data_IF_701643197088
#
_entry.id   IF_701643197088
#
_cell.length_a   1.000
_cell.length_b   1.000
_cell.length_c   1.000
_cell.angle_alpha   90.00
_cell.angle_beta   90.00
_cell.angle_gamma   90.00
#
_symmetry.space_group_name_H-M   'P 1'
#
loop_
_entity.id
_entity.type
_entity.pdbx_description
1 polymer ?
#
# COMPACT_ATOMS: atom_id res chain seq x y z
N UNK A 1 9.04 1.00 -11.07
CA UNK A 1 8.25 1.51 -10.56
C UNK A 1 7.01 0.95 -11.52
N UNK A 2 6.86 1.84 -12.31
CA UNK A 2 5.85 2.07 -13.29
C UNK A 2 4.61 0.95 -13.84
N UNK A 3 5.72 0.21 -14.19
CA UNK A 3 5.28 -1.54 -14.85
C UNK A 3 5.16 -2.06 -13.99
N UNK A 4 5.13 -2.18 -12.28
CA UNK A 4 4.65 -2.76 -11.40
C UNK A 4 3.18 -3.57 -11.73
N UNK A 5 3.06 -4.47 -11.06
CA UNK A 5 1.78 -4.65 -10.69
C UNK A 5 0.74 -3.64 -9.83
N UNK A 6 -0.46 -3.60 -10.42
CA UNK A 6 -1.25 -2.60 -8.94
C UNK A 6 -1.64 -3.26 -8.26
N UNK A 7 -1.80 -2.66 -6.96
CA UNK A 7 -2.09 -3.25 -5.93
C UNK A 7 -2.69 -2.22 -4.81
N UNK A 8 -4.34 -2.61 -4.59
CA UNK A 8 -5.47 -2.05 -4.16
C UNK A 8 -5.28 -2.19 -2.09
N UNK A 9 -5.21 -1.16 -1.92
CA UNK A 9 -5.35 -0.97 -0.46
C UNK A 9 -6.81 -0.27 -0.16
N UNK A 10 -7.62 -1.06 1.10
CA UNK A 10 -8.69 -0.05 1.25
C UNK A 10 -8.63 -0.07 2.82
N UNK A 11 -8.58 1.06 2.78
CA UNK A 11 -8.34 2.11 3.91
C UNK A 11 -9.19 2.58 4.71
N UNK A 12 -8.73 2.83 6.16
CA UNK A 12 -9.68 3.32 7.11
C UNK A 12 -11.58 2.59 7.26
N UNK A 13 -12.33 3.30 7.97
CA UNK A 13 -13.57 2.79 8.05
C UNK A 13 -14.75 2.86 7.19
N UNK A 14 -14.13 3.84 6.24
CA UNK A 14 -15.09 4.37 5.30
C UNK A 14 -14.55 3.25 3.84
N UNK A 15 -13.88 2.43 4.21
CA UNK A 15 -13.45 1.19 3.09
C UNK A 15 -12.83 2.10 1.61
N UNK A 16 -12.34 3.10 2.00
CA UNK A 16 -11.57 3.90 0.57
C UNK A 16 -10.65 3.10 -0.21
N UNK A 17 -10.96 2.23 -1.88
CA UNK A 17 -10.10 1.81 -2.53
C UNK A 17 -8.97 3.03 -2.59
N UNK A 18 -7.67 2.82 -2.44
CA UNK A 18 -6.64 3.37 -3.12
C UNK A 18 -5.20 2.39 -3.49
N UNK A 19 -5.22 2.69 -4.94
CA UNK A 19 -4.43 1.76 -5.70
C UNK A 19 -3.25 2.34 -6.01
N UNK A 20 -1.77 1.30 -5.88
CA UNK A 20 -0.54 1.76 -5.79
C UNK A 20 0.23 1.03 -6.76
N UNK A 21 1.77 1.18 -7.02
CA UNK A 21 2.26 0.63 -7.34
C UNK A 21 2.87 -0.84 -6.43
N UNK A 22 2.27 -1.86 -6.99
CA UNK A 22 3.40 -3.20 -5.58
C UNK A 22 4.32 -2.92 -5.37
N UNK A 23 5.66 -2.36 -6.08
CA UNK A 23 6.64 -2.25 -6.29
C UNK A 23 7.18 -1.31 -4.90
N UNK A 24 6.58 -0.56 -5.47
CA UNK A 24 6.86 1.03 -4.23
C UNK A 24 6.16 0.43 -3.01
N UNK A 25 5.69 -0.34 -2.47
CA UNK A 25 5.28 -1.04 -1.24
C UNK A 25 6.16 -1.88 -0.62
N UNK A 26 5.91 -3.08 -1.57
CA UNK A 26 6.97 -3.90 -1.41
C UNK A 26 8.81 -3.67 -1.27
N UNK A 27 9.01 -2.75 -1.46
CA UNK A 27 10.34 -2.06 -1.25
C UNK A 27 10.65 -1.36 0.14
N UNK A 28 9.24 -1.05 0.78
CA UNK A 28 9.51 -0.66 1.83
C UNK A 28 10.13 -1.31 2.94
N UNK A 29 9.64 -2.57 3.07
CA UNK A 29 9.68 -3.83 4.07
C UNK A 29 9.80 -4.99 3.54
N UNK A 30 10.31 -6.25 4.40
CA UNK A 30 10.35 -7.63 4.13
C UNK A 30 8.91 -8.14 4.18
N UNK A 31 8.27 -7.79 5.41
CA UNK A 31 6.71 -7.68 5.20
C UNK A 31 5.82 -7.04 4.47
N UNK A 32 6.13 -6.37 3.79
CA UNK A 32 5.21 -5.65 2.75
C UNK A 32 5.02 -6.14 1.72
N UNK A 33 6.63 -6.67 1.65
CA UNK A 33 6.76 -7.17 0.33
C UNK A 33 5.82 -9.00 0.45
N UNK A 34 5.89 -9.43 1.36
CA UNK A 34 5.76 -10.94 1.63
C UNK A 34 3.73 -10.61 1.73
N UNK A 35 3.31 -9.20 2.51
CA UNK A 35 2.19 -9.11 2.02
C UNK A 35 1.61 -8.80 0.30
N UNK A 36 2.48 -8.37 -0.12
CA UNK A 36 2.19 -7.91 -1.74
C UNK A 36 2.73 -9.12 -2.56
N UNK A 37 3.81 -9.41 -3.00
CA UNK A 37 4.47 -10.34 -3.69
C UNK A 37 3.79 -12.11 -3.18
N UNK A 38 3.28 -12.21 -1.82
CA UNK A 38 3.33 -14.03 -1.27
C UNK A 38 1.82 -14.23 -1.79
N UNK A 39 1.87 -15.63 -1.28
CA UNK A 39 0.81 -16.41 -1.36
C UNK A 39 -0.43 -16.63 -0.60
N UNK A 40 -0.43 -15.52 0.49
CA UNK A 40 -1.53 -15.18 1.00
C UNK A 40 -2.79 -14.26 0.64
N UNK A 41 -3.99 -14.72 0.79
CA UNK A 41 -4.82 -13.67 0.43
C UNK A 41 -5.15 -12.66 -0.45
N UNK A 42 -3.87 -11.87 0.08
CA UNK A 42 -4.00 -10.60 -0.67
C UNK A 42 -2.77 -10.37 -1.25
N UNK A 43 -1.73 -11.26 -1.51
CA UNK A 43 -0.75 -11.26 -2.67
C UNK A 43 -1.48 -11.75 -3.31
N UNK A 44 -2.63 -13.07 -3.49
CA UNK A 44 -3.17 -13.48 -4.56
C UNK A 44 -4.27 -12.55 -4.98
N UNK A 45 -5.00 -11.81 -4.68
CA UNK A 45 -5.97 -10.63 -4.97
C UNK A 45 -5.64 -9.58 -5.08
N UNK A 46 -4.13 -9.26 -4.88
CA UNK A 46 -3.87 -7.78 -5.54
C UNK A 46 -4.52 -7.12 -4.34
N UNK A 47 -4.78 -6.89 -3.54
CA UNK A 47 -5.71 -6.84 -2.30
C UNK A 47 -5.81 -6.38 -0.82
N UNK A 48 -5.34 -5.36 -0.52
CA UNK A 48 -5.26 -5.91 1.41
C UNK A 48 -5.97 -4.54 2.27
N UNK A 49 -6.67 -4.91 3.29
CA UNK A 49 -7.86 -4.30 3.86
C UNK A 49 -6.85 -4.07 4.94
N UNK A 50 -7.38 -2.68 4.71
CA UNK A 50 -6.35 -1.82 6.27
C UNK A 50 -7.46 -0.76 6.88
N UNK A 51 -8.40 -1.45 7.99
CA UNK A 51 -9.21 -0.51 8.12
C UNK A 51 -9.31 0.04 9.52
N UNK A 52 -7.95 -0.07 10.33
CA UNK A 52 -7.40 0.70 11.35
C UNK A 52 -6.77 1.99 11.21
N UNK A 53 -6.62 1.79 9.54
CA UNK A 53 -5.57 2.97 8.86
C UNK A 53 -6.28 4.16 8.66
N UNK A 54 -6.07 5.13 8.98
CA UNK A 54 -6.56 6.51 8.67
C UNK A 54 -6.00 7.12 7.52
N UNK A 55 -7.33 6.76 6.43
CA UNK A 55 -6.96 7.78 4.75
C UNK A 55 -5.15 8.72 4.80
N UNK A 56 -5.52 9.52 5.45
CA UNK A 56 -4.28 10.61 5.34
C UNK A 56 -3.42 10.00 6.05
N UNK A 57 -3.44 8.99 7.37
CA UNK A 57 -1.79 8.10 7.28
C UNK A 57 -1.24 7.34 6.23
N UNK A 58 -2.91 6.96 5.84
CA UNK A 58 -1.83 5.94 4.48
C UNK A 58 -1.57 7.07 3.35
N UNK A 59 -1.73 8.36 2.65
CA UNK A 59 -1.73 8.54 1.66
C UNK A 59 -0.18 9.23 1.78
N UNK A 60 0.05 9.84 3.45
CA UNK A 60 1.68 9.81 3.58
C UNK A 60 2.41 8.56 3.62
N UNK A 61 2.32 7.79 4.05
CA UNK A 61 2.93 6.46 3.46
C UNK A 61 3.26 6.85 2.24
N UNK A 62 2.26 6.49 1.45
CA UNK A 62 2.36 6.34 -0.04
C UNK A 62 3.35 6.94 -0.64
N UNK A 63 2.78 8.61 -0.69
CA UNK A 63 3.70 9.84 -0.43
C UNK A 63 5.61 9.12 -0.28
N UNK A 64 5.55 8.92 0.76
CA UNK A 64 7.22 8.60 1.23
C UNK A 64 7.22 7.32 0.34
N UNK A 65 7.02 6.07 -0.13
CA UNK A 65 7.12 5.07 -0.60
C UNK A 65 7.55 5.69 -1.99
N UNK A 66 6.80 6.27 -2.35
CA UNK A 66 7.42 6.99 -4.07
C UNK A 66 8.46 8.10 -3.97
N UNK A 67 8.56 8.91 -3.49
CA UNK A 67 9.37 9.79 -3.12
C UNK A 67 10.61 10.33 -2.31
N UNK A 68 10.23 9.63 -1.07
CA UNK A 68 11.02 9.04 -0.24
C UNK A 68 11.13 10.30 0.53
N UNK A 69 10.08 10.98 0.68
CA UNK A 69 9.51 12.04 1.61
C UNK A 69 8.16 12.45 1.98
N UNK A 70 7.72 12.97 3.07
CA UNK A 70 6.17 13.14 2.80
C UNK A 70 6.11 14.68 3.94
N UNK A 71 5.38 15.75 3.97
CA UNK A 71 4.91 16.58 4.46
C UNK A 71 4.01 16.30 5.60
N UNK A 72 4.49 16.57 6.95
CA UNK A 72 4.08 16.85 8.20
C UNK A 72 3.25 18.21 8.20
N UNK A 73 2.30 18.54 8.82
CA UNK A 73 1.39 19.86 9.03
C UNK A 73 2.12 20.74 9.78
#
# INVERSE_FOLDING_TARGET
ILLSRSFTFVVGTNAVPIVVHEATVADQSPELAALTRGKMSEGLAAEARWEDVEKGTFIRFAHFAYIGDYTTP
#
